data_IF_676283307648
#
_entry.id   IF_676283307648
#
_cell.length_a   1.000
_cell.length_b   1.000
_cell.length_c   1.000
_cell.angle_alpha   90.00
_cell.angle_beta   90.00
_cell.angle_gamma   90.00
#
_symmetry.space_group_name_H-M   'P 1'
#
loop_
_entity.id
_entity.type
_entity.pdbx_description
1 polymer ?
#
# COMPACT_ATOMS: atom_id res chain seq x y z
N UNK A 1 -44.91 6.32 -21.12
CA UNK A 1 -43.69 6.63 -21.36
C UNK A 1 -42.98 6.66 -20.09
N UNK A 2 -43.57 6.65 -18.66
CA UNK A 2 -43.08 6.69 -17.43
C UNK A 2 -41.59 5.44 -17.04
N UNK A 3 -42.67 4.38 -17.05
CA UNK A 3 -41.96 2.87 -16.78
C UNK A 3 -40.40 2.56 -17.75
N UNK A 4 -40.42 3.12 -18.90
CA UNK A 4 -38.95 2.27 -19.85
C UNK A 4 -37.77 2.79 -19.22
N UNK A 5 -38.20 4.40 -18.89
CA UNK A 5 -37.09 5.31 -18.53
C UNK A 5 -36.70 5.09 -17.30
N UNK A 6 -37.61 4.57 -16.09
CA UNK A 6 -36.79 4.66 -15.01
C UNK A 6 -36.02 2.67 -14.86
N UNK A 7 -36.21 1.92 -15.65
CA UNK A 7 -35.38 0.91 -15.98
C UNK A 7 -34.35 0.93 -16.68
N UNK A 8 -34.08 1.82 -17.69
CA UNK A 8 -33.04 2.26 -18.24
C UNK A 8 -32.01 3.09 -16.97
N UNK A 9 -32.32 3.98 -16.66
CA UNK A 9 -31.56 4.85 -15.37
C UNK A 9 -31.12 3.73 -14.27
N UNK A 10 -31.93 2.77 -13.92
CA UNK A 10 -31.32 1.54 -13.33
C UNK A 10 -30.18 1.04 -14.08
N UNK A 11 -30.17 0.56 -15.34
CA UNK A 11 -29.20 -0.16 -15.71
C UNK A 11 -27.71 0.66 -16.12
N UNK A 12 -28.39 2.29 -16.34
CA UNK A 12 -27.15 2.98 -16.28
C UNK A 12 -26.37 3.33 -14.98
N UNK A 13 -27.25 3.04 -14.00
CA UNK A 13 -26.69 3.30 -12.22
C UNK A 13 -25.72 2.04 -11.97
N UNK A 14 -26.14 1.16 -12.70
CA UNK A 14 -25.82 -0.28 -12.55
C UNK A 14 -24.28 -0.38 -13.36
N UNK A 15 -24.48 0.75 -14.40
CA UNK A 15 -23.16 -0.35 -15.56
C UNK A 15 -22.24 0.05 -15.26
N UNK A 16 -20.79 -0.67 -15.75
CA UNK A 16 -19.44 -0.20 -15.44
C UNK A 16 -18.87 1.45 -14.94
N UNK A 17 -19.57 2.05 -16.35
CA UNK A 17 -18.66 3.30 -16.13
C UNK A 17 -19.15 4.33 -15.16
N UNK A 18 -21.13 3.55 -14.62
CA UNK A 18 -21.31 4.49 -13.72
C UNK A 18 -20.03 4.24 -12.29
N UNK A 19 -20.14 3.27 -12.13
CA UNK A 19 -19.29 2.31 -11.17
C UNK A 19 -17.69 3.07 -11.12
N UNK A 20 -17.32 3.72 -11.60
CA UNK A 20 -15.75 4.59 -11.69
C UNK A 20 -15.89 5.82 -11.11
N UNK A 21 -15.03 5.98 -9.89
CA UNK A 21 -15.17 7.59 -9.49
C UNK A 21 -14.74 8.08 -9.96
N UNK A 22 -15.31 9.42 -10.09
CA UNK A 22 -15.13 10.71 -10.88
C UNK A 22 -13.91 11.24 -9.73
N UNK A 23 -13.18 12.01 -10.38
CA UNK A 23 -11.99 12.98 -9.80
C UNK A 23 -12.05 13.93 -10.59
N UNK A 24 -11.69 15.17 -10.47
CA UNK A 24 -10.96 16.41 -11.06
C UNK A 24 -9.61 16.68 -10.66
N UNK A 25 -9.05 14.96 -10.36
CA UNK A 25 -7.32 15.37 -10.28
C UNK A 25 -6.72 15.49 -11.67
N UNK A 26 -5.30 15.92 -11.83
CA UNK A 26 -4.69 16.19 -13.22
C UNK A 26 -4.19 14.75 -13.39
N UNK A 27 -4.00 14.02 -13.98
CA UNK A 27 -3.58 12.71 -15.00
C UNK A 27 -2.53 12.56 -14.56
N UNK A 28 -1.56 14.11 -15.00
CA UNK A 28 -0.29 14.11 -14.55
C UNK A 28 -0.08 14.90 -13.58
N UNK A 29 0.74 14.56 -12.35
CA UNK A 29 0.76 14.98 -11.34
C UNK A 29 2.61 15.73 -10.90
N UNK A 30 2.94 17.20 -11.05
CA UNK A 30 4.58 17.29 -11.06
C UNK A 30 5.12 16.91 -9.38
N UNK A 31 4.07 16.87 -8.64
CA UNK A 31 3.97 16.77 -6.80
C UNK A 31 4.76 15.14 -6.48
N UNK A 32 4.68 15.05 -5.21
CA UNK A 32 4.98 13.77 -4.38
C UNK A 32 3.16 13.14 -4.64
N UNK A 33 3.34 11.82 -5.14
CA UNK A 33 2.27 10.81 -4.93
C UNK A 33 2.34 9.70 -4.02
N UNK A 34 1.80 9.87 -3.19
CA UNK A 34 1.98 8.71 -1.94
C UNK A 34 0.58 7.60 -1.83
N UNK A 35 -0.03 7.77 -3.29
CA UNK A 35 -1.47 6.87 -3.31
C UNK A 35 -1.83 6.97 -4.47
N UNK A 36 -2.55 5.44 -5.33
CA UNK A 36 -3.20 6.37 -6.30
C UNK A 36 -4.04 7.19 -6.65
N UNK A 37 -4.44 7.78 -7.32
CA UNK A 37 -5.34 9.16 -8.11
C UNK A 37 -6.62 8.56 -8.31
N UNK A 38 -6.62 8.09 -9.80
CA UNK A 38 -7.49 7.75 -10.32
C UNK A 38 -7.62 5.76 -10.95
N UNK A 39 -8.69 5.42 -10.93
CA UNK A 39 -8.75 3.89 -10.80
C UNK A 39 -8.58 3.68 -12.46
N UNK A 40 -7.38 2.57 -12.15
CA UNK A 40 -6.80 2.07 -13.34
C UNK A 40 -7.67 1.02 -14.10
N UNK A 41 -8.36 1.26 -15.41
CA UNK A 41 -8.95 0.30 -16.09
C UNK A 41 -7.92 -0.44 -17.40
N UNK A 42 -8.34 -1.89 -16.98
CA UNK A 42 -8.25 -2.97 -18.16
C UNK A 42 -8.69 -3.52 -19.30
N UNK A 43 -8.08 -3.29 -20.02
CA UNK A 43 -8.89 -3.94 -21.37
C UNK A 43 -8.32 -5.34 -21.53
N UNK A 44 -8.71 -6.61 -22.31
CA UNK A 44 -8.53 -7.51 -22.54
C UNK A 44 -7.81 -7.28 -24.00
N UNK A 45 -6.47 -8.30 -24.58
CA UNK A 45 -5.47 -7.95 -25.79
C UNK A 45 -6.50 -8.04 -26.90
N UNK A 46 -7.38 -9.00 -26.76
CA UNK A 46 -8.72 -8.96 -28.27
C UNK A 46 -9.69 -7.62 -28.35
N UNK A 47 -9.98 -7.05 -27.11
CA UNK A 47 -10.48 -5.79 -27.29
C UNK A 47 -9.35 -4.36 -27.43
N UNK A 48 -8.28 -4.40 -26.65
CA UNK A 48 -7.33 -4.01 -27.38
C UNK A 48 -7.16 -3.39 -28.69
N UNK A 49 -6.52 -4.82 -29.67
CA UNK A 49 -6.69 -4.64 -30.74
C UNK A 49 -7.90 -3.94 -31.62
N UNK A 50 -9.05 -3.88 -30.82
CA UNK A 50 -10.27 -3.30 -31.74
C UNK A 50 -10.33 -1.80 -30.90
N UNK A 51 -8.93 -1.46 -30.14
CA UNK A 51 -9.08 -0.05 -29.40
C UNK A 51 -10.56 0.33 -28.82
N UNK A 52 -11.19 -0.85 -28.09
CA UNK A 52 -12.20 -0.49 -27.46
C UNK A 52 -11.91 -0.86 -25.73
N UNK A 53 -12.49 0.22 -25.08
CA UNK A 53 -12.04 -0.08 -23.66
C UNK A 53 -13.18 0.52 -22.63
N UNK A 54 -14.63 -0.18 -23.46
CA UNK A 54 -15.79 0.82 -22.41
C UNK A 54 -16.03 2.23 -22.61
N UNK A 55 -15.13 2.79 -22.81
CA UNK A 55 -15.41 4.28 -22.67
C UNK A 55 -16.39 4.91 -24.38
N UNK A 56 -16.49 6.04 -24.29
CA UNK A 56 -17.44 6.54 -25.25
C UNK A 56 -16.76 6.26 -26.34
N UNK A 57 -15.61 7.20 -26.58
CA UNK A 57 -14.67 6.93 -27.83
C UNK A 57 -13.40 5.54 -27.78
N UNK A 58 -13.28 5.21 -29.17
CA UNK A 58 -12.02 4.72 -28.93
C UNK A 58 -10.87 5.38 -28.88
N UNK A 59 -9.86 4.59 -28.14
CA UNK A 59 -8.66 4.94 -27.86
C UNK A 59 -7.22 4.80 -28.75
N UNK A 60 -6.50 5.73 -29.32
CA UNK A 60 -5.30 5.62 -30.66
C UNK A 60 -4.97 4.31 -30.59
N UNK A 61 -4.98 3.19 -31.86
CA UNK A 61 -3.83 2.21 -32.11
C UNK A 61 -2.44 2.06 -31.38
N UNK A 62 -1.79 3.37 -31.29
CA UNK A 62 -0.44 4.19 -30.57
C UNK A 62 -0.20 3.40 -29.73
N UNK A 63 -1.41 3.06 -28.75
CA UNK A 63 -1.29 2.94 -27.45
C UNK A 63 -1.31 0.81 -27.29
N UNK A 64 -0.15 0.75 -27.24
CA UNK A 64 0.18 -0.76 -26.69
C UNK A 64 -0.32 -1.43 -25.21
N UNK A 65 -0.16 -0.59 -24.32
CA UNK A 65 -0.46 -0.75 -22.62
C UNK A 65 -1.84 -1.71 -22.55
N UNK A 66 -2.38 -2.57 -21.75
CA UNK A 66 -3.65 -2.60 -22.10
C UNK A 66 -4.05 -2.24 -20.17
N UNK A 67 -3.37 -1.07 -19.63
CA UNK A 67 -3.92 -0.34 -18.59
C UNK A 67 -3.98 1.04 -18.67
N UNK A 68 -5.09 2.10 -18.59
CA UNK A 68 -5.33 3.15 -18.57
C UNK A 68 -5.33 3.73 -17.41
N UNK A 69 -5.55 5.32 -17.41
CA UNK A 69 -6.78 5.84 -16.44
C UNK A 69 -6.87 6.95 -17.43
N UNK A 70 -8.14 7.51 -16.89
CA UNK A 70 -8.97 8.43 -17.76
C UNK A 70 -10.18 9.42 -16.92
N UNK A 71 -9.80 11.01 -17.27
CA UNK A 71 -11.08 11.40 -16.09
C UNK A 71 -12.09 11.32 -16.88
N UNK A 72 -12.09 12.07 -18.46
CA UNK A 72 -13.63 12.63 -18.85
C UNK A 72 -13.57 11.46 -19.93
N UNK A 73 -14.88 11.29 -20.05
CA UNK A 73 -15.08 10.64 -21.31
C UNK A 73 -15.22 11.38 -22.59
N UNK A 74 -15.35 12.16 -22.54
CA UNK A 74 -15.59 13.27 -23.43
C UNK A 74 -15.05 14.29 -23.10
N UNK A 75 -14.12 15.23 -23.93
CA UNK A 75 -13.83 16.83 -23.57
C UNK A 75 -14.68 17.65 -24.96
N UNK A 76 -14.51 19.32 -24.93
CA UNK A 76 -14.81 19.92 -25.72
C UNK A 76 -13.89 19.60 -27.16
N UNK A 77 -12.49 19.31 -27.04
CA UNK A 77 -12.04 18.99 -27.93
C UNK A 77 -11.95 17.41 -28.52
N UNK A 78 -13.27 16.71 -28.42
CA UNK A 78 -14.26 15.70 -28.73
C UNK A 78 -12.76 14.79 -28.80
N UNK A 79 -12.12 14.55 -27.57
CA UNK A 79 -10.99 13.40 -27.28
C UNK A 79 -11.63 13.07 -25.63
N UNK A 80 -11.32 11.89 -25.26
CA UNK A 80 -11.21 11.26 -23.87
C UNK A 80 -9.33 11.79 -23.27
N UNK A 81 -9.95 12.27 -22.46
CA UNK A 81 -8.64 12.70 -21.25
C UNK A 81 -8.45 11.09 -20.64
N UNK A 82 -6.87 10.66 -21.27
CA UNK A 82 -6.61 9.42 -20.77
C UNK A 82 -5.06 9.72 -21.03
N UNK A 83 -4.53 8.63 -19.80
CA UNK A 83 -2.90 8.43 -20.07
C UNK A 83 -2.57 6.96 -19.55
N UNK A 84 -2.08 6.23 -20.65
CA UNK A 84 -1.66 4.68 -20.69
C UNK A 84 -0.72 4.68 -19.69
N UNK A 85 -1.55 4.14 -18.01
CA UNK A 85 -0.09 4.17 -17.30
C UNK A 85 -1.34 2.89 -16.02
N UNK A 86 -0.46 2.01 -15.68
CA UNK A 86 -0.95 1.23 -15.08
C UNK A 86 -0.03 0.73 -13.49
N UNK A 87 1.01 1.75 -13.39
CA UNK A 87 2.31 1.49 -12.29
C UNK A 87 2.05 1.50 -11.14
N UNK A 88 1.09 2.02 -10.84
CA UNK A 88 0.23 1.71 -9.24
C UNK A 88 0.08 0.08 -8.68
N UNK A 89 -0.82 -0.43 -9.71
CA UNK A 89 -0.92 -1.54 -9.47
C UNK A 89 0.30 -3.20 -9.51
N UNK A 90 1.30 -2.20 -10.16
CA UNK A 90 2.36 -3.14 -10.01
C UNK A 90 3.38 -2.83 -8.63
N UNK A 91 3.37 -1.37 -8.00
CA UNK A 91 3.43 -0.94 -6.68
C UNK A 91 3.00 -1.96 -6.33
N UNK A 92 1.65 -2.17 -6.00
CA UNK A 92 1.02 -3.08 -4.87
C UNK A 92 1.28 -4.29 -5.23
N UNK A 93 1.28 -4.86 -6.16
CA UNK A 93 1.91 -6.39 -6.14
C UNK A 93 3.12 -6.51 -5.67
N UNK A 94 4.31 -5.56 -6.02
CA UNK A 94 5.66 -6.01 -5.55
C UNK A 94 5.33 -5.56 -4.14
N UNK A 95 4.72 -4.82 -3.45
CA UNK A 95 4.75 -4.43 -1.75
C UNK A 95 4.05 -5.87 -1.43
N UNK A 96 3.29 -6.50 -1.89
CA UNK A 96 2.64 -8.07 -1.30
C UNK A 96 3.42 -8.99 -1.93
N UNK A 97 4.55 -8.93 -2.72
CA UNK A 97 5.41 -9.87 -2.41
C UNK A 97 6.45 -9.49 -1.60
N UNK A 98 6.85 -8.32 -1.19
CA UNK A 98 7.41 -8.17 0.25
C UNK A 98 6.97 -8.57 1.18
N UNK A 99 6.28 -8.80 1.10
CA UNK A 99 4.85 -9.51 2.50
C UNK A 99 5.31 -9.51 3.49
N UNK A 100 5.42 -8.10 3.80
CA UNK A 100 5.60 -7.25 4.98
C UNK A 100 4.55 -6.89 5.41
N UNK A 101 3.96 -7.05 6.52
CA UNK A 101 2.56 -6.17 7.55
C UNK A 101 2.79 -5.20 7.69
N UNK A 102 1.90 -3.86 6.85
CA UNK A 102 2.33 -2.47 7.64
C UNK A 102 1.64 -2.55 9.58
N UNK A 103 2.80 -1.81 10.12
CA UNK A 103 2.25 -1.58 11.42
C UNK A 103 1.33 -0.08 11.06
N UNK A 104 0.86 -0.20 12.16
CA UNK A 104 -0.06 1.50 12.37
C UNK A 104 1.17 2.02 13.37
N UNK A 105 0.80 3.88 13.60
CA UNK A 105 1.11 4.03 14.91
C UNK A 105 0.77 3.51 16.31
N UNK A 106 1.88 3.64 16.93
CA UNK A 106 1.38 2.74 18.29
C UNK A 106 0.32 3.74 18.81
N UNK A 107 -0.49 2.23 19.45
CA UNK A 107 -1.25 2.94 20.16
C UNK A 107 -2.88 2.75 19.13
N UNK A 108 -2.95 2.71 17.70
CA UNK A 108 -4.12 2.89 16.74
C UNK A 108 -4.25 1.05 17.00
N UNK A 109 -5.40 1.18 16.75
CA UNK A 109 -5.56 -0.39 16.27
C UNK A 109 -5.94 -0.62 15.08
N UNK A 110 -5.90 -1.77 14.44
CA UNK A 110 -6.48 -2.13 13.21
C UNK A 110 -8.09 -1.69 12.83
N UNK A 111 -7.48 -0.43 12.24
CA UNK A 111 -9.16 0.15 12.03
C UNK A 111 -10.10 -1.02 11.02
N UNK A 112 -9.80 -2.21 10.56
CA UNK A 112 -10.64 -3.34 9.68
C UNK A 112 -11.43 -3.93 10.23
N UNK A 113 -10.94 -3.83 12.01
CA UNK A 113 -11.55 -5.05 12.99
C UNK A 113 -12.17 -4.10 13.73
N UNK A 114 -13.82 -4.12 14.11
CA UNK A 114 -14.12 -3.56 15.04
C UNK A 114 -13.67 -4.54 16.49
N UNK A 115 -12.60 -3.57 17.77
CA UNK A 115 -12.49 -3.92 18.77
C UNK A 115 -11.27 -3.33 19.12
N UNK A 116 -10.82 -3.30 20.39
CA UNK A 116 -9.89 -3.30 21.28
C UNK A 116 -8.76 -3.96 20.76
N UNK A 117 -7.71 -3.59 19.70
CA UNK A 117 -6.60 -4.68 19.43
C UNK A 117 -6.32 -4.97 20.79
N UNK A 118 -5.53 -6.22 21.35
CA UNK A 118 -5.13 -6.31 22.53
C UNK A 118 -3.84 -5.28 23.07
N UNK A 119 -3.31 -4.64 22.20
CA UNK A 119 -2.18 -3.96 21.99
C UNK A 119 -3.00 -2.35 22.05
N UNK A 120 -3.98 -2.05 22.52
CA UNK A 120 -3.48 -0.57 22.98
C UNK A 120 -2.53 0.03 23.66
N UNK A 121 -1.27 -0.13 23.29
CA UNK A 121 -0.23 0.25 23.92
C UNK A 121 -0.49 1.30 24.50
N UNK A 122 -0.17 0.92 25.83
CA UNK A 122 0.50 1.55 27.16
C UNK A 122 1.09 3.10 27.03
N UNK A 123 2.40 2.25 25.64
CA UNK A 123 3.10 3.01 25.16
C UNK A 123 2.70 4.04 24.02
N UNK A 124 1.56 4.11 24.00
CA UNK A 124 0.64 5.55 22.71
C UNK A 124 0.93 6.53 23.20
N UNK A 125 1.96 7.47 22.74
CA UNK A 125 2.51 8.69 22.75
C UNK A 125 0.86 9.26 23.19
N UNK A 126 0.75 10.77 24.09
CA UNK A 126 -0.68 11.46 24.43
C UNK A 126 -1.19 12.23 23.18
N UNK A 127 -0.17 11.79 22.22
CA UNK A 127 -0.14 13.09 20.91
C UNK A 127 -1.13 11.74 19.93
N UNK A 128 -0.70 10.93 19.78
CA UNK A 128 -1.43 9.59 19.17
C UNK A 128 -3.03 9.25 19.38
N UNK A 129 -3.25 9.78 20.37
CA UNK A 129 -4.87 9.65 20.69
C UNK A 129 -5.76 10.82 20.49
N UNK A 130 -4.75 11.74 20.63
CA UNK A 130 -4.94 13.22 20.12
C UNK A 130 -5.36 13.60 18.93
N UNK A 131 -5.18 12.32 17.84
CA UNK A 131 -4.51 12.28 16.18
C UNK A 131 -4.15 13.60 16.03
N UNK A 132 -2.44 13.69 16.94
CA UNK A 132 -1.93 15.25 16.87
C UNK A 132 -0.60 14.29 15.95
N UNK A 133 -0.59 14.79 14.60
CA UNK A 133 0.99 14.14 14.22
C UNK A 133 2.00 15.52 14.29
N UNK A 134 3.20 15.05 13.62
CA UNK A 134 4.18 16.13 13.71
C UNK A 134 3.98 16.55 12.94
N UNK A 135 3.41 16.73 12.09
CA UNK A 135 2.90 17.82 10.54
C UNK A 135 1.46 18.74 10.90
N UNK A 136 0.41 18.19 12.46
CA UNK A 136 -0.40 18.41 12.89
C UNK A 136 0.20 19.67 13.84
N UNK A 137 1.14 19.21 14.47
CA UNK A 137 1.59 20.22 15.41
C UNK A 137 1.69 21.79 15.21
N UNK A 138 2.59 21.63 13.83
CA UNK A 138 3.02 22.73 13.26
C UNK A 138 1.71 23.71 13.03
N UNK A 139 0.89 22.73 12.69
CA UNK A 139 -0.74 23.39 12.33
C UNK A 139 -1.46 24.43 14.20
N UNK A 140 -1.07 25.20 14.30
CA UNK A 140 -1.66 25.97 16.02
C UNK A 140 -3.52 25.35 15.54
N UNK A 141 -3.89 25.91 14.35
CA UNK A 141 -5.14 25.68 14.50
C UNK A 141 -6.34 24.18 15.24
N UNK A 142 -5.37 23.55 14.55
CA UNK A 142 -5.63 22.15 14.95
C UNK A 142 -5.56 21.95 16.68
N UNK A 143 -4.57 22.09 17.20
CA UNK A 143 -3.86 22.28 18.69
C UNK A 143 -4.55 23.22 19.28
N UNK A 144 -4.77 24.03 18.74
CA UNK A 144 -6.15 25.20 19.53
C UNK A 144 -7.30 24.51 19.51
N UNK A 145 -7.83 24.21 18.79
CA UNK A 145 -9.05 23.89 18.71
C UNK A 145 -9.23 22.61 19.80
N UNK A 146 -8.13 21.78 19.84
CA UNK A 146 -8.36 20.54 21.13
C UNK A 146 -8.27 20.95 21.66
N UNK A 147 -7.26 21.77 22.01
CA UNK A 147 -6.75 22.08 23.82
C UNK A 147 -7.96 22.79 25.09
N UNK A 148 -8.78 23.23 24.48
CA UNK A 148 -9.95 23.69 25.18
C UNK A 148 -10.61 22.44 25.88
N UNK A 149 -11.11 21.59 25.07
CA UNK A 149 -11.82 20.32 25.19
C UNK A 149 -10.75 19.25 25.83
N UNK A 150 -9.43 19.63 26.24
CA UNK A 150 -8.36 18.80 27.35
C UNK A 150 -8.46 19.59 28.25
N UNK A 151 -8.39 20.76 28.48
CA UNK A 151 -8.63 21.51 29.42
C UNK A 151 -10.09 21.29 30.70
N UNK A 152 -11.19 21.08 29.99
CA UNK A 152 -12.01 20.85 30.68
C UNK A 152 -12.11 19.54 31.77
N UNK A 153 -11.51 18.61 30.52
CA UNK A 153 -11.34 17.19 30.97
C UNK A 153 -10.65 17.13 32.38
N UNK A 154 -9.16 18.57 32.62
CA UNK A 154 -8.59 18.43 33.95
C UNK A 154 -9.41 17.71 35.64
N UNK A 155 -10.21 18.63 35.38
CA UNK A 155 -11.11 18.37 36.94
C UNK A 155 -11.41 16.60 36.44
N UNK A 156 -12.07 16.03 36.14
CA UNK A 156 -12.32 14.70 35.89
C UNK A 156 -11.17 14.19 36.18
N UNK A 157 -10.05 14.23 35.42
CA UNK A 157 -8.43 13.35 35.57
C UNK A 157 -7.91 13.10 37.10
N UNK A 158 -8.34 14.75 37.53
CA UNK A 158 -8.10 14.77 39.33
C UNK A 158 -8.78 13.99 39.71
N UNK A 159 -10.13 13.45 39.62
CA UNK A 159 -10.82 13.03 40.37
C UNK A 159 -10.53 11.40 40.05
N UNK A 160 -9.94 10.92 39.15
CA UNK A 160 -9.72 9.86 38.24
C UNK A 160 -8.40 8.90 39.28
N UNK A 161 -7.13 10.49 38.90
CA UNK A 161 -6.60 10.02 40.01
C UNK A 161 -6.18 9.69 41.71
N UNK A 162 -7.20 10.78 41.76
CA UNK A 162 -7.66 10.51 43.26
C UNK A 162 -7.98 8.64 44.15
N UNK A 163 -8.83 7.71 43.04
CA UNK A 163 -9.51 6.85 43.05
C UNK A 163 -8.32 5.56 42.28
N UNK A 164 -7.50 6.19 42.20
CA UNK A 164 -6.37 4.82 41.30
C UNK A 164 -5.23 4.96 42.41
N UNK A 165 -4.39 6.23 42.59
CA UNK A 165 -3.26 6.09 43.32
C UNK A 165 -3.32 7.45 44.34
N UNK A 166 -3.91 6.89 45.72
CA UNK A 166 -4.22 8.36 46.65
C UNK A 166 -2.49 8.57 47.22
N UNK A 167 -1.35 7.58 47.30
CA UNK A 167 -0.46 7.55 48.00
C UNK A 167 0.41 8.25 47.32
N UNK A 168 0.64 8.23 46.15
CA UNK A 168 1.51 9.41 45.04
C UNK A 168 0.85 10.73 45.05
N UNK A 169 -0.06 10.77 45.38
CA UNK A 169 -0.98 12.53 45.83
C UNK A 169 -0.45 12.59 46.95
N UNK A 170 -0.40 11.99 47.96
CA UNK A 170 0.02 12.62 49.43
C UNK A 170 1.47 12.49 49.44
N UNK A 171 2.17 12.15 48.35
CA UNK A 171 4.02 12.26 48.73
C UNK A 171 4.48 12.90 47.79
N UNK A 172 3.15 13.65 47.08
CA UNK A 172 3.64 14.28 45.66
C UNK A 172 4.61 14.22 44.68
N UNK A 173 4.88 12.74 44.53
CA UNK A 173 6.39 11.85 44.20
C UNK A 173 6.31 11.64 42.74
N UNK A 174 5.60 12.63 41.82
CA UNK A 174 4.81 12.41 40.45
C UNK A 174 6.07 12.72 39.61
N UNK A 175 6.95 11.88 38.90
CA UNK A 175 7.68 12.13 37.51
C UNK A 175 6.78 12.39 36.26
N UNK A 176 7.26 13.89 35.42
CA UNK A 176 6.18 13.93 34.83
C UNK A 176 6.09 12.71 33.60
N UNK A 177 7.03 11.83 34.14
CA UNK A 177 6.75 10.31 32.34
C UNK A 177 5.13 9.60 32.95
N UNK A 178 5.23 9.59 34.18
CA UNK A 178 4.02 8.92 35.42
C UNK A 178 2.89 9.55 35.41
N UNK A 179 2.91 10.80 34.97
CA UNK A 179 1.73 11.81 34.44
C UNK A 179 0.78 11.73 33.41
N UNK A 180 2.27 11.55 32.41
CA UNK A 180 2.22 11.34 30.82
C UNK A 180 1.11 10.02 30.33
N UNK A 181 2.19 8.79 31.39
CA UNK A 181 1.39 7.44 31.43
C UNK A 181 0.23 7.65 32.26
N UNK A 182 -0.49 7.74 33.20
CA UNK A 182 -1.67 8.06 33.68
C UNK A 182 -2.51 8.99 32.67
N UNK A 183 -2.35 9.89 32.25
CA UNK A 183 -3.20 10.85 31.26
C UNK A 183 -3.12 9.62 29.89
N UNK A 184 -2.61 8.96 29.45
CA UNK A 184 -2.83 8.39 28.40
C UNK A 184 -3.77 7.28 28.80
N UNK A 185 -3.58 6.83 29.70
CA UNK A 185 -4.72 5.26 30.12
C UNK A 185 -6.10 6.22 31.00
N UNK A 186 -6.37 7.33 31.50
CA UNK A 186 -7.30 8.24 31.66
C UNK A 186 -8.05 8.72 30.22
N UNK A 187 -7.24 9.26 29.25
CA UNK A 187 -7.88 9.42 28.04
C UNK A 187 -8.58 7.78 27.27
N UNK A 188 -7.90 6.88 27.07
CA UNK A 188 -8.29 5.23 27.05
C UNK A 188 -9.22 4.76 28.01
N UNK A 189 -9.53 4.91 29.01
CA UNK A 189 -10.57 4.46 29.22
C UNK A 189 -12.10 5.44 29.14
N UNK A 190 -11.78 6.84 29.02
CA UNK A 190 -12.82 7.73 28.80
C UNK A 190 -13.23 7.52 27.59
N UNK A 191 -12.25 6.93 26.44
CA UNK A 191 -12.47 6.82 25.17
C UNK A 191 -12.16 8.39 24.24
N UNK A 192 -11.47 8.98 25.19
CA UNK A 192 -11.34 10.46 24.21
C UNK A 192 -10.23 10.15 23.66
N UNK A 193 -10.08 9.93 22.10
CA UNK A 193 -9.60 9.54 21.88
C UNK A 193 -10.49 8.49 20.53
N UNK A 194 -11.74 7.68 21.02
CA UNK A 194 -12.44 6.69 20.73
C UNK A 194 -13.90 7.42 20.21
N UNK A 195 -13.79 8.55 20.37
CA UNK A 195 -14.58 9.29 19.93
C UNK A 195 -14.89 9.79 18.72
N UNK A 196 -14.98 8.91 17.75
CA UNK A 196 -15.80 8.85 16.31
C UNK A 196 -15.92 7.20 15.60
N UNK A 197 -15.89 6.07 16.77
CA UNK A 197 -16.79 5.15 15.47
C UNK A 197 -17.79 5.62 16.32
N UNK A 198 -18.37 6.77 16.40
CA UNK A 198 -20.34 6.92 16.20
C UNK A 198 -20.42 7.64 14.89
N UNK A 199 -20.67 7.03 14.28
CA UNK A 199 -21.62 7.30 12.73
C UNK A 199 -20.49 7.66 11.78
N UNK A 200 -20.14 6.78 11.16
CA UNK A 200 -19.50 6.72 9.28
C UNK A 200 -20.33 8.15 8.42
N UNK A 201 -19.48 9.26 8.98
CA UNK A 201 -19.97 10.19 8.45
C UNK A 201 -19.08 11.03 7.43
N UNK A 202 -19.75 11.08 6.26
CA UNK A 202 -19.09 11.29 4.62
C UNK A 202 -17.84 12.26 4.66
N UNK A 203 -18.46 13.28 6.17
CA UNK A 203 -17.19 13.93 6.53
C UNK A 203 -15.58 13.78 7.07
N UNK A 204 -16.14 12.14 7.56
CA UNK A 204 -14.93 11.99 8.33
C UNK A 204 -14.29 10.45 7.55
N UNK A 205 -15.00 9.99 6.62
CA UNK A 205 -14.55 8.89 5.59
C UNK A 205 -13.40 10.04 4.27
N UNK A 206 -13.17 10.65 4.77
CA UNK A 206 -12.20 11.41 3.45
C UNK A 206 -10.91 11.12 3.56
N UNK A 207 -10.38 10.55 4.79
CA UNK A 207 -8.79 10.31 5.36
C UNK A 207 -8.50 9.03 4.63
N UNK A 208 -7.30 8.80 4.49
CA UNK A 208 -7.16 6.78 4.58
C UNK A 208 -7.30 5.90 5.10
N UNK A 209 -8.01 5.62 5.17
CA UNK A 209 -8.90 4.26 6.59
C UNK A 209 -7.37 3.40 6.67
N UNK A 210 -6.39 2.94 7.41
CA UNK A 210 -5.70 1.99 7.77
C UNK A 210 -4.92 2.05 6.30
N UNK A 211 -4.23 1.07 5.63
CA UNK A 211 -3.66 1.11 4.04
C UNK A 211 -3.90 1.56 3.00
N UNK A 212 -5.36 2.04 2.99
CA UNK A 212 -5.75 2.34 1.94
C UNK A 212 -6.30 1.57 0.81
N UNK A 213 -6.58 0.15 1.39
CA UNK A 213 -6.07 -0.82 0.79
C UNK A 213 -4.83 -1.39 -0.27
N UNK A 214 -3.68 -0.78 0.17
CA UNK A 214 -2.42 -1.32 -0.46
C UNK A 214 -2.39 -2.80 -0.31
N UNK A 215 -2.57 -3.30 1.35
CA UNK A 215 -2.31 -4.77 1.36
C UNK A 215 -2.97 -4.71 2.36
N UNK A 216 -3.76 -6.34 2.97
CA UNK A 216 -4.45 -6.68 4.10
C UNK A 216 -3.98 -7.77 4.71
N UNK A 217 -2.68 -7.98 4.69
CA UNK A 217 -1.34 -8.65 5.21
C UNK A 217 -1.25 -8.52 7.26
N UNK A 218 -2.03 -9.44 7.98
CA UNK A 218 -1.62 -9.34 9.36
C UNK A 218 -0.33 -9.22 9.36
N UNK A 219 0.00 -8.63 10.81
CA UNK A 219 1.33 -9.01 11.19
C UNK A 219 0.85 -10.76 12.07
N UNK A 220 1.89 -11.60 12.32
CA UNK A 220 2.39 -12.81 13.05
C UNK A 220 2.67 -13.76 12.26
N UNK A 221 2.01 -14.12 10.81
CA UNK A 221 2.76 -15.17 10.08
C UNK A 221 4.12 -15.74 9.90
N UNK A 222 4.64 -16.25 9.82
CA UNK A 222 5.38 -17.14 9.32
C UNK A 222 5.56 -17.30 8.11
N UNK A 223 6.94 -17.10 7.23
CA UNK A 223 6.66 -17.92 5.77
C UNK A 223 7.80 -18.76 5.83
N UNK A 224 7.29 -19.77 4.87
CA UNK A 224 8.38 -21.53 5.08
C UNK A 224 8.85 -21.62 3.91
N UNK A 225 9.92 -21.61 3.58
CA UNK A 225 10.92 -22.20 2.40
C UNK A 225 11.08 -23.57 2.01
N UNK A 226 11.67 -23.95 1.13
CA UNK A 226 12.62 -25.03 1.70
C UNK A 226 13.57 -25.05 2.09
N UNK A 227 14.20 -23.99 2.15
CA UNK A 227 15.44 -23.54 3.27
C UNK A 227 15.51 -23.37 4.22
N UNK A 228 13.72 -23.60 4.93
CA UNK A 228 13.23 -23.64 6.53
C UNK A 228 12.53 -22.14 6.56
N UNK A 229 12.60 -21.44 8.01
CA UNK A 229 11.52 -20.76 8.03
C UNK A 229 12.21 -19.30 7.77
N UNK A 230 12.23 -18.44 7.02
CA UNK A 230 12.20 -17.39 6.80
C UNK A 230 11.93 -16.28 7.38
N UNK A 231 13.35 -15.64 8.32
CA UNK A 231 13.49 -14.74 9.22
C UNK A 231 13.31 -13.40 8.84
N UNK A 232 14.24 -13.04 7.84
CA UNK A 232 15.09 -12.16 7.32
C UNK A 232 14.00 -11.93 5.50
N UNK A 233 13.46 -10.98 5.18
CA UNK A 233 13.08 -10.18 4.07
C UNK A 233 14.07 -9.75 3.65
N UNK A 234 14.45 -10.22 2.17
CA UNK A 234 15.38 -9.94 1.18
C UNK A 234 15.12 -9.23 0.40
N UNK A 235 15.39 -8.19 -0.57
CA UNK A 235 14.89 -7.51 -1.07
C UNK A 235 15.79 -6.91 -2.28
N UNK A 236 16.35 -6.79 -3.66
CA UNK A 236 16.83 -5.85 -4.39
C UNK A 236 16.48 -4.78 -4.05
N UNK A 237 17.15 -3.82 -3.74
CA UNK A 237 16.98 -1.45 -4.14
C UNK A 237 18.31 -1.39 -4.93
N UNK A 238 17.79 0.23 -4.86
CA UNK A 238 18.73 0.97 -5.23
C UNK A 238 18.45 2.14 -4.37
N UNK A 239 19.97 2.81 -4.20
CA UNK A 239 20.09 4.10 -3.85
C UNK A 239 19.61 4.99 -4.59
N UNK A 240 18.92 6.07 -4.15
CA UNK A 240 18.90 7.22 -4.29
C UNK A 240 19.60 8.15 -4.67
N UNK A 241 20.29 8.52 -3.09
CA UNK A 241 21.36 9.42 -2.91
C UNK A 241 22.55 9.41 -1.86
N UNK A 242 23.41 9.68 -1.82
CA UNK A 242 24.78 9.23 -1.10
C UNK A 242 24.93 9.92 -0.06
N UNK A 243 24.30 11.11 -0.26
CA UNK A 243 24.57 12.20 0.76
C UNK A 243 23.90 12.16 2.13
N UNK A 244 24.07 12.51 3.19
CA UNK A 244 22.91 11.93 4.47
C UNK A 244 23.09 11.23 5.57
N UNK A 245 22.94 11.03 6.52
CA UNK A 245 22.54 10.42 7.84
C UNK A 245 21.25 9.51 6.96
N UNK A 246 20.55 10.19 6.40
CA UNK A 246 19.36 9.14 6.04
C UNK A 246 19.53 8.60 4.68
N UNK A 247 19.58 7.72 4.32
CA UNK A 247 19.99 7.35 3.18
C UNK A 247 18.63 6.47 2.31
N UNK A 248 18.47 7.30 1.44
CA UNK A 248 16.91 6.70 0.59
C UNK A 248 17.46 5.75 -0.22
N UNK A 249 16.41 4.77 -0.27
CA UNK A 249 16.74 3.54 -1.46
C UNK A 249 15.15 3.54 -2.10
N UNK A 250 15.50 3.10 -3.44
CA UNK A 250 14.50 2.85 -4.19
C UNK A 250 14.19 1.30 -3.76
N UNK A 251 13.00 0.58 -3.32
CA UNK A 251 12.79 -0.74 -3.09
C UNK A 251 11.30 -1.46 -3.35
N UNK A 252 11.12 -2.04 -4.14
CA UNK A 252 9.70 -2.63 -4.40
C UNK A 252 8.69 -1.43 -5.63
N UNK A 253 9.36 -0.15 -5.79
CA UNK A 253 8.96 0.60 -6.46
C UNK A 253 8.22 1.88 -5.35
N UNK A 254 8.88 1.87 -3.66
CA UNK A 254 8.44 2.80 -2.85
C UNK A 254 9.88 3.62 -2.53
N UNK A 255 10.06 4.35 -1.83
CA UNK A 255 10.74 4.80 -1.44
C UNK A 255 11.24 4.54 -0.03
N UNK A 256 12.43 3.86 0.68
CA UNK A 256 12.74 3.85 2.09
C UNK A 256 13.58 4.29 2.81
N UNK A 257 13.44 4.34 4.00
CA UNK A 257 15.03 5.00 4.79
C UNK A 257 15.78 3.46 4.63
N UNK A 258 17.20 4.10 4.24
CA UNK A 258 17.92 2.42 4.19
C UNK A 258 19.08 3.01 5.41
N UNK A 259 18.98 2.08 6.76
CA UNK A 259 20.12 2.30 7.36
C UNK A 259 21.33 1.12 6.80
N UNK A 260 22.71 1.96 7.09
CA UNK A 260 23.85 0.99 6.41
C UNK A 260 24.55 1.06 7.88
N UNK A 261 24.48 -0.75 8.01
CA UNK A 261 25.40 -0.97 9.29
C UNK A 261 27.49 -1.42 8.80
N UNK A 262 27.54 -1.09 7.69
CA UNK A 262 28.83 -1.58 7.27
C UNK A 262 29.48 -0.55 6.89
N UNK A 263 30.88 -0.24 7.10
CA UNK A 263 31.74 0.51 6.63
C UNK A 263 32.17 -0.15 5.16
N UNK A 264 31.94 -0.83 4.57
CA UNK A 264 32.00 -1.45 3.06
C UNK A 264 31.36 -1.36 2.53
N UNK A 265 29.76 -0.56 2.64
CA UNK A 265 29.08 0.53 1.70
C UNK A 265 29.71 1.71 1.61
N UNK A 266 30.39 2.39 2.40
CA UNK A 266 30.53 3.49 1.99
C UNK A 266 32.29 3.27 1.34
N UNK A 267 32.84 2.56 1.13
CA UNK A 267 33.75 2.07 0.09
C UNK A 267 33.42 1.75 -1.35
N UNK A 268 32.20 1.34 -1.68
CA UNK A 268 31.30 1.66 -2.93
C UNK A 268 31.15 2.91 -3.47
N UNK A 269 30.69 3.30 -2.00
CA UNK A 269 29.71 4.80 -2.06
C UNK A 269 30.28 6.20 -2.44
N UNK A 270 32.00 5.99 -2.21
CA UNK A 270 33.30 7.15 -2.37
C UNK A 270 33.76 7.13 -4.38
N UNK A 271 33.25 6.04 -4.63
CA UNK A 271 33.86 5.97 -5.97
C UNK A 271 33.08 5.94 -7.39
N UNK A 272 31.30 6.27 -6.90
CA UNK A 272 30.63 5.93 -8.01
C UNK A 272 30.02 7.55 -7.74
N UNK A 273 29.56 8.34 -6.75
CA UNK A 273 28.89 9.02 -7.31
C UNK A 273 27.47 8.81 -7.76
N UNK A 274 27.05 10.00 -8.22
CA UNK A 274 25.75 10.13 -8.96
C UNK A 274 24.95 8.63 -9.49
N UNK A 275 26.17 7.69 -9.99
CA UNK A 275 26.21 6.56 -10.55
C UNK A 275 25.17 5.43 -9.56
N UNK A 276 25.37 5.67 -8.43
CA UNK A 276 25.06 4.64 -7.61
C UNK A 276 23.41 3.93 -7.82
N UNK A 277 22.46 5.53 -8.18
CA UNK A 277 21.62 3.93 -9.35
C UNK A 277 21.44 3.04 -9.94
N UNK A 278 22.44 3.33 -10.22
CA UNK A 278 22.67 2.44 -11.62
C UNK A 278 23.10 0.99 -11.01
N UNK A 279 23.43 0.95 -9.55
CA UNK A 279 23.69 -0.95 -8.66
C UNK A 279 22.71 -0.85 -7.95
N UNK A 280 22.50 -2.36 -8.16
CA UNK A 280 21.52 -3.09 -7.22
C UNK A 280 21.87 -3.79 -6.22
N UNK A 281 21.51 -3.10 -4.94
CA UNK A 281 21.96 -3.96 -3.54
C UNK A 281 20.99 -4.56 -2.92
N UNK A 282 21.57 -5.69 -2.30
CA UNK A 282 20.32 -6.12 -1.40
C UNK A 282 19.99 -5.80 -0.10
N UNK A 283 18.83 -5.52 0.51
CA UNK A 283 18.10 -4.64 1.25
C UNK A 283 17.34 -5.70 2.35
N UNK A 284 17.13 -6.01 3.62
CA UNK A 284 16.31 -6.50 4.05
C UNK A 284 15.78 -5.19 5.02
N UNK A 285 13.92 -5.55 4.52
CA UNK A 285 13.10 -4.62 5.00
C UNK A 285 12.64 -5.46 6.57
N UNK A 286 12.95 -4.38 7.44
CA UNK A 286 12.50 -4.49 8.63
C UNK A 286 11.21 -3.89 8.97
N UNK A 287 10.80 -2.97 8.22
CA UNK A 287 9.64 -2.91 9.09
C UNK A 287 8.67 -1.79 8.10
N UNK A 288 7.36 -1.46 7.05
CA UNK A 288 6.57 -1.02 6.83
C UNK A 288 5.31 -0.52 8.00
N UNK A 289 5.17 1.28 7.52
CA UNK A 289 4.26 1.80 8.27
C UNK A 289 3.11 2.53 7.72
N UNK A 290 2.49 2.79 7.89
CA UNK A 290 1.37 3.66 7.17
C UNK A 290 1.00 5.06 7.60
N UNK A 291 1.17 6.27 7.50
CA UNK A 291 0.99 7.21 8.31
C UNK A 291 -0.29 7.88 7.83
N UNK A 292 -0.79 8.39 8.48
CA UNK A 292 -2.06 9.38 8.46
C UNK A 292 -2.91 9.56 6.81
N UNK A 293 -1.29 10.38 6.53
CA UNK A 293 -1.40 11.08 4.74
C UNK A 293 -1.40 10.12 3.63
N UNK A 294 -1.66 8.49 4.09
CA UNK A 294 -1.29 7.67 2.91
C UNK A 294 -0.03 7.50 2.45
N UNK A 295 0.96 7.97 3.26
CA UNK A 295 2.01 7.46 3.01
C UNK A 295 3.05 6.27 3.35
N UNK A 296 3.34 5.41 2.75
CA UNK A 296 4.29 4.04 3.00
C UNK A 296 5.32 4.97 3.39
N UNK A 297 6.34 4.47 5.02
CA UNK A 297 7.34 4.54 5.09
C UNK A 297 7.93 3.20 5.05
N UNK A 298 9.06 2.82 4.55
CA UNK A 298 9.81 1.40 4.63
C UNK A 298 11.14 1.78 5.11
N UNK A 299 11.32 0.89 6.10
CA UNK A 299 12.62 0.95 6.92
C UNK A 299 13.80 -0.43 6.64
N UNK A 300 14.69 -0.11 5.53
CA UNK A 300 15.44 -1.33 5.22
C UNK A 300 17.09 -1.05 5.91
N UNK A 301 17.45 -1.74 5.94
CA UNK A 301 18.78 -2.51 6.03
C UNK A 301 19.69 -2.94 4.98
N UNK A 302 20.81 -2.49 4.84
CA UNK A 302 21.76 -2.63 3.32
C UNK A 302 22.73 -3.87 3.93
N UNK A 303 22.31 -5.00 3.10
CA UNK A 303 23.43 -6.33 3.82
C UNK A 303 24.39 -6.18 2.64
N UNK A 304 26.00 -5.60 3.47
CA UNK A 304 27.13 -5.93 3.02
C UNK A 304 27.96 -7.58 3.32
N UNK A 305 28.63 -7.94 2.78
CA UNK A 305 29.17 -9.73 2.14
C UNK A 305 28.18 -10.40 1.57
N UNK A 306 27.37 -10.03 0.86
CA UNK A 306 26.93 -11.58 -0.11
C UNK A 306 28.33 -12.07 -0.63
N UNK A 307 27.82 -13.00 -0.98
CA UNK A 307 29.09 -14.01 -1.89
C UNK A 307 28.69 -13.53 -3.16
N UNK A 308 29.27 -13.89 -3.64
CA UNK A 308 29.25 -12.80 -5.72
C UNK A 308 28.54 -13.90 -6.41
N UNK A 309 27.82 -15.02 -5.84
CA UNK A 309 27.00 -15.93 -6.18
C UNK A 309 25.83 -15.53 -6.34
N UNK A 310 25.41 -15.39 -4.90
CA UNK A 310 24.03 -14.70 -4.63
C UNK A 310 23.84 -13.57 -4.89
N UNK A 311 25.14 -12.06 -5.10
CA UNK A 311 24.69 -11.00 -6.08
C UNK A 311 24.77 -11.53 -7.28
N UNK A 312 25.01 -12.61 -8.45
CA UNK A 312 24.65 -12.71 -9.62
C UNK A 312 23.16 -13.35 -9.38
N UNK A 313 22.94 -14.52 -8.51
CA UNK A 313 21.08 -14.65 -8.73
C UNK A 313 20.43 -13.44 -8.46
N UNK A 314 20.99 -12.62 -7.36
CA UNK A 314 19.50 -11.61 -7.55
C UNK A 314 20.10 -10.78 -8.80
N UNK A 315 20.83 -10.34 -9.62
CA UNK A 315 20.77 -9.26 -10.52
C UNK A 315 20.22 -10.38 -11.49
N UNK A 316 20.58 -11.96 -11.73
CA UNK A 316 19.91 -12.30 -12.52
C UNK A 316 17.95 -12.20 -12.87
N UNK A 317 18.18 -12.03 -14.27
CA UNK A 317 16.49 -12.17 -15.00
C UNK A 317 15.38 -13.10 -14.09
N UNK A 318 16.10 -14.10 -13.21
CA UNK A 318 15.41 -15.37 -12.66
C UNK A 318 15.10 -15.02 -11.26
N UNK A 319 15.34 -13.58 -11.05
CA UNK A 319 14.73 -13.07 -9.81
C UNK A 319 14.01 -12.21 -9.31
N UNK A 320 13.64 -11.86 -10.70
CA UNK A 320 12.55 -10.26 -11.26
C UNK A 320 11.21 -10.76 -11.45
N UNK A 321 10.99 -12.09 -11.44
CA UNK A 321 9.46 -13.21 -12.22
C UNK A 321 9.27 -13.55 -11.30
N UNK A 322 7.90 -13.59 -11.27
CA UNK A 322 7.08 -14.97 -11.06
C UNK A 322 7.52 -15.92 -12.22
N UNK A 323 7.58 -17.15 -11.79
CA UNK A 323 7.90 -18.00 -13.04
C UNK A 323 7.33 -17.58 -14.16
N UNK A 324 7.31 -16.95 -15.12
CA UNK A 324 6.65 -17.23 -16.29
C UNK A 324 5.53 -18.44 -16.42
N UNK A 325 4.19 -18.44 -16.10
CA UNK A 325 3.62 -19.41 -16.61
C UNK A 325 3.84 -19.13 -18.31
N UNK A 326 5.30 -20.37 -18.49
CA UNK A 326 5.27 -20.45 -19.68
C UNK A 326 4.30 -21.24 -19.91
N UNK A 327 2.98 -20.65 -20.23
CA UNK A 327 1.60 -21.90 -21.02
C UNK A 327 2.69 -22.61 -21.61
N UNK A 328 2.85 -24.12 -21.29
CA UNK A 328 3.60 -25.01 -21.92
C UNK A 328 3.41 -24.57 -23.30
N UNK A 329 4.71 -24.66 -23.92
CA UNK A 329 4.86 -24.72 -25.51
C UNK A 329 4.37 -26.25 -25.49
N UNK A 330 2.93 -26.86 -25.58
CA UNK A 330 2.47 -27.36 -26.70
C UNK A 330 3.16 -27.29 -28.13
N UNK A 331 3.91 -27.77 -28.75
CA UNK A 331 4.46 -27.96 -29.78
C UNK A 331 2.92 -27.47 -30.71
N UNK A 332 3.77 -26.45 -31.25
CA UNK A 332 2.42 -25.99 -32.32
C UNK A 332 1.87 -27.20 -33.43
N UNK A 333 0.97 -27.86 -33.10
CA UNK A 333 0.37 -29.22 -33.37
C UNK A 333 0.48 -28.76 -34.99
N UNK A 334 1.21 -29.80 -35.68
CA UNK A 334 1.52 -29.40 -37.49
C UNK A 334 0.19 -30.04 -37.53
N UNK A 335 -0.17 -29.92 -38.71
CA UNK A 335 -1.44 -30.04 -39.81
C UNK A 335 -1.49 -31.62 -39.58
N UNK A 336 -0.07 -32.09 -39.93
CA UNK A 336 -0.53 -33.68 -40.27
C UNK A 336 -0.55 -34.29 -38.82
N UNK A 337 -0.17 -33.50 -37.49
CA UNK A 337 -0.51 -34.11 -36.21
C UNK A 337 -2.16 -34.49 -36.04
N UNK A 338 -2.50 -33.11 -36.03
CA UNK A 338 -3.91 -33.09 -35.89
C UNK A 338 -5.11 -33.92 -36.76
N UNK A 339 -4.60 -33.84 -38.01
CA UNK A 339 -5.25 -34.90 -38.85
C UNK A 339 -5.22 -36.69 -38.06
N UNK A 340 -4.16 -37.08 -38.08
CA UNK A 340 -3.69 -38.11 -37.29
C UNK A 340 -5.07 -38.50 -36.40
N UNK A 341 -4.48 -37.50 -35.24
CA UNK A 341 -5.62 -37.35 -33.87
C UNK A 341 -6.96 -37.19 -34.10
N UNK A 342 -7.33 -36.40 -35.76
CA UNK A 342 -8.81 -36.78 -35.88
C UNK A 342 -9.34 -38.07 -36.55
N UNK A 343 -7.93 -39.06 -36.94
CA UNK A 343 -8.58 -39.88 -37.51
C UNK A 343 -8.40 -40.77 -36.20
N UNK A 344 -7.82 -40.92 -35.38
CA UNK A 344 -7.84 -41.82 -34.54
C UNK A 344 -9.01 -41.77 -33.32
N UNK A 345 -9.49 -40.49 -32.93
CA UNK A 345 -10.39 -40.39 -32.70
C UNK A 345 -11.70 -40.81 -33.42
N UNK A 346 -12.11 -40.88 -34.82
CA UNK A 346 -12.55 -41.46 -35.76
C UNK A 346 -12.66 -42.58 -35.65
N UNK A 347 -11.73 -43.27 -35.47
CA UNK A 347 -11.35 -45.26 -35.19
C UNK A 347 -12.24 -45.60 -33.87
N UNK A 348 -11.55 -44.63 -32.83
CA UNK A 348 -12.59 -44.83 -31.47
C UNK A 348 -13.83 -44.86 -31.28
N UNK A 349 -14.16 -43.57 -32.00
CA UNK A 349 -15.76 -43.60 -32.41
C UNK A 349 -16.77 -45.00 -33.06
N UNK A 350 -15.76 -45.58 -34.14
CA UNK A 350 -16.50 -46.46 -35.04
C UNK A 350 -16.30 -47.27 -34.63
N UNK A 351 -15.46 -47.55 -33.69
CA UNK A 351 -15.29 -49.15 -32.86
C UNK A 351 -16.22 -48.92 -31.93
N UNK A 352 -16.74 -48.34 -31.72
CA UNK A 352 -18.17 -48.57 -30.52
C UNK A 352 -19.16 -49.06 -30.91
N UNK A 353 -19.60 -49.47 -31.98
CA UNK A 353 -20.83 -50.08 -32.38
C UNK A 353 -20.46 -51.71 -33.30
N UNK A 354 -19.77 -52.62 -32.13
CA UNK A 354 -19.68 -53.84 -32.11
C UNK A 354 -19.91 -54.33 -31.01
#
# INVERSE_FOLDING_TARGET
MSLSSGRLAQLVKNSRVAQVPRNGKPLVQSGPRYHPTHQIIETKPSTLDRQEWGLKSSIPSKIKTRYLIFNDLDTLERITTFEPNGGTQWNRIRFQELGVAPKYNPGKANPLFQGSSSHADQLAPFSSILNINSRNSTNQKVVKSKLPSVKTMRGEFKQWLLSKDPEALKNKSFTPKDLNNYAVQFLSEKGAGNGEYERLNKATMRGVVGTGGLTYSLPGKLKNSPNGVVTKTIVPGRFLNIDGNDRLAAIGGFVANASSSSPMTSQVDYNMGDFVRELTFPFEVQQASVEDNGRVMLRAKVISGISPRARLQMSGRNYQQRPVRSGGRHPAVRSEDSTKHAEELLSILTNFDK
#
